data_IF_615305800461
#
_entry.id   IF_615305800461
#
_cell.length_a   1.000
_cell.length_b   1.000
_cell.length_c   1.000
_cell.angle_alpha   90.00
_cell.angle_beta   90.00
_cell.angle_gamma   90.00
#
_symmetry.space_group_name_H-M   'P 1'
#
loop_
_entity.id
_entity.type
_entity.pdbx_description
1 polymer ?
#
# COMPACT_ATOMS: atom_id res chain seq x y z
N UNK A 1 -37.58 -2.28 73.75
CA UNK A 1 -38.91 -2.73 74.12
C UNK A 1 -39.34 -2.80 72.43
N UNK A 2 -39.42 -4.01 71.86
CA UNK A 2 -40.14 -4.40 70.26
C UNK A 2 -41.30 -4.05 70.02
N UNK A 3 -42.13 -4.25 69.43
CA UNK A 3 -43.72 -4.71 69.12
C UNK A 3 -44.26 -4.13 67.95
N UNK A 4 -44.29 -4.76 66.97
CA UNK A 4 -45.29 -4.61 65.79
C UNK A 4 -44.73 -5.89 64.90
N UNK A 5 -45.73 -7.03 65.15
CA UNK A 5 -46.26 -7.82 64.20
C UNK A 5 -47.49 -7.55 63.54
N UNK A 6 -47.10 -7.68 62.17
CA UNK A 6 -48.42 -8.15 61.27
C UNK A 6 -47.95 -8.91 60.10
N UNK A 7 -48.75 -10.22 59.81
CA UNK A 7 -48.91 -10.97 59.17
C UNK A 7 -49.74 -10.62 57.54
N UNK A 8 -49.43 -10.39 56.66
CA UNK A 8 -50.37 -11.04 55.49
C UNK A 8 -49.66 -12.10 54.62
N UNK A 9 -50.55 -13.47 54.59
CA UNK A 9 -50.42 -14.29 53.54
C UNK A 9 -51.63 -14.02 52.43
N UNK A 10 -50.69 -14.33 51.27
CA UNK A 10 -51.64 -14.93 49.96
C UNK A 10 -51.09 -14.77 48.67
N UNK A 11 -50.25 -16.24 48.45
CA UNK A 11 -50.99 -17.24 47.62
C UNK A 11 -51.50 -16.54 46.50
N UNK A 12 -50.68 -18.03 45.27
CA UNK A 12 -51.15 -17.87 44.02
C UNK A 12 -50.81 -17.46 42.76
N UNK A 13 -50.51 -18.24 41.97
CA UNK A 13 -50.05 -18.31 40.34
C UNK A 13 -50.06 -17.05 39.42
N UNK A 14 -48.77 -16.80 38.56
CA UNK A 14 -49.23 -16.86 37.20
C UNK A 14 -48.09 -17.41 36.50
N UNK A 15 -47.89 -18.54 36.05
CA UNK A 15 -46.99 -19.23 35.15
C UNK A 15 -47.37 -18.73 33.61
N UNK A 16 -46.66 -17.21 33.37
CA UNK A 16 -46.26 -17.02 32.05
C UNK A 16 -45.33 -17.58 30.66
N UNK A 17 -45.78 -18.44 30.42
CA UNK A 17 -45.73 -18.83 29.33
C UNK A 17 -44.98 -18.23 27.81
N UNK A 18 -43.44 -17.63 28.62
CA UNK A 18 -42.53 -17.12 27.17
C UNK A 18 -42.20 -18.47 26.68
N UNK A 19 -43.08 -18.77 25.65
CA UNK A 19 -42.50 -19.31 24.29
C UNK A 19 -41.80 -18.43 23.51
N UNK A 20 -39.98 -18.73 23.89
CA UNK A 20 -39.09 -18.08 22.89
C UNK A 20 -39.24 -19.07 21.58
N UNK A 21 -39.39 -18.39 20.42
CA UNK A 21 -39.67 -19.31 19.23
C UNK A 21 -37.99 -19.43 18.99
N UNK A 22 -37.60 -20.58 18.27
CA UNK A 22 -36.44 -20.86 18.35
C UNK A 22 -36.14 -20.60 16.98
N UNK A 23 -36.64 -19.84 16.21
CA UNK A 23 -36.35 -19.45 14.93
C UNK A 23 -35.00 -18.41 14.20
N UNK A 24 -34.72 -17.64 15.09
CA UNK A 24 -33.64 -16.87 15.11
C UNK A 24 -31.80 -16.74 15.17
N UNK A 25 -32.38 -18.42 16.26
CA UNK A 25 -30.99 -18.60 16.22
C UNK A 25 -29.66 -19.63 15.25
N UNK A 26 -31.08 -19.92 14.28
CA UNK A 26 -30.26 -20.69 12.75
C UNK A 26 -30.28 -20.19 11.80
N UNK A 27 -30.44 -18.63 11.42
CA UNK A 27 -29.95 -17.87 10.42
C UNK A 27 -28.88 -16.89 10.96
N UNK A 28 -28.45 -16.92 11.90
CA UNK A 28 -27.01 -15.92 12.32
C UNK A 28 -26.16 -17.30 11.95
N UNK A 29 -26.16 -18.38 11.87
CA UNK A 29 -24.76 -19.50 11.89
C UNK A 29 -24.63 -19.86 10.30
N UNK A 30 -25.48 -19.77 9.24
CA UNK A 30 -25.62 -19.99 7.81
C UNK A 30 -24.43 -18.77 7.42
N UNK A 31 -25.48 -17.05 7.98
CA UNK A 31 -24.45 -16.21 7.38
C UNK A 31 -23.06 -16.03 7.85
N UNK A 32 -22.51 -16.43 9.31
CA UNK A 32 -21.22 -16.15 9.67
C UNK A 32 -20.18 -17.20 8.95
N UNK A 33 -20.97 -18.75 8.70
CA UNK A 33 -20.07 -19.80 7.81
C UNK A 33 -19.79 -19.18 6.41
N UNK A 34 -20.91 -18.63 5.61
CA UNK A 34 -20.57 -18.19 4.30
C UNK A 34 -19.74 -16.81 4.29
N UNK A 35 -19.66 -15.65 5.16
CA UNK A 35 -19.21 -15.20 5.13
C UNK A 35 -17.34 -14.71 5.29
N UNK A 36 -16.85 -16.26 6.51
CA UNK A 36 -15.35 -16.61 6.50
C UNK A 36 -14.96 -17.76 5.45
N UNK A 37 -15.50 -18.11 4.75
CA UNK A 37 -15.51 -18.58 3.52
C UNK A 37 -14.85 -18.12 2.11
N UNK A 38 -15.97 -16.78 2.17
CA UNK A 38 -15.76 -15.73 1.27
C UNK A 38 -14.58 -14.84 1.71
N UNK A 39 -14.40 -14.55 2.53
CA UNK A 39 -13.04 -14.06 3.25
C UNK A 39 -11.82 -14.68 2.99
N UNK A 40 -11.63 -15.86 3.20
CA UNK A 40 -10.50 -17.00 3.16
C UNK A 40 -10.46 -16.89 1.77
N UNK A 41 -11.76 -17.00 0.97
CA UNK A 41 -11.30 -17.24 -0.73
C UNK A 41 -10.91 -15.96 -1.07
N UNK A 42 -10.87 -14.91 -0.83
CA UNK A 42 -10.47 -13.38 -1.17
C UNK A 42 -8.64 -13.87 -0.86
N UNK A 43 -8.44 -13.91 0.53
CA UNK A 43 -7.39 -13.91 0.89
C UNK A 43 -6.27 -14.83 -0.22
N UNK A 44 -6.76 -15.85 0.16
CA UNK A 44 -6.03 -16.82 -1.17
C UNK A 44 -6.36 -16.42 -2.82
N UNK A 45 -7.15 -15.57 -3.11
CA UNK A 45 -7.20 -15.00 -4.68
C UNK A 45 -5.92 -13.87 -4.49
N UNK A 46 -5.95 -13.24 -3.45
CA UNK A 46 -5.06 -12.26 -3.48
C UNK A 46 -3.25 -12.52 -3.11
N UNK A 47 -3.43 -13.72 -2.66
CA UNK A 47 -1.81 -14.52 -1.79
C UNK A 47 -1.11 -15.13 -3.73
N UNK A 48 -2.39 -15.34 -4.64
CA UNK A 48 -1.01 -15.69 -5.59
C UNK A 48 -0.56 -14.43 -6.62
N UNK A 49 -0.48 -13.40 -6.19
CA UNK A 49 0.19 -12.54 -6.98
C UNK A 49 1.95 -12.43 -6.45
N UNK A 50 2.46 -13.07 -6.96
CA UNK A 50 4.53 -13.14 -6.58
C UNK A 50 4.80 -12.15 -6.27
N UNK A 51 4.08 -10.35 -6.41
CA UNK A 51 4.03 -9.47 -5.85
C UNK A 51 3.65 -8.40 -6.10
N UNK A 52 3.05 -7.68 -5.57
CA UNK A 52 2.19 -6.04 -5.44
C UNK A 52 3.27 -5.59 -6.41
N UNK A 53 2.98 -5.69 -7.90
CA UNK A 53 3.91 -4.33 -8.52
C UNK A 53 2.87 -3.47 -8.71
N UNK A 54 3.39 -2.43 -8.07
CA UNK A 54 3.09 -1.22 -8.22
C UNK A 54 3.45 -0.85 -9.66
N UNK A 55 2.37 0.13 -9.61
CA UNK A 55 2.47 0.88 -11.33
C UNK A 55 3.58 1.83 -11.58
N UNK A 56 4.28 2.08 -12.86
CA UNK A 56 5.65 2.29 -13.09
C UNK A 56 5.21 3.98 -12.63
N UNK A 57 6.33 4.08 -12.03
CA UNK A 57 6.55 5.80 -11.06
C UNK A 57 6.38 6.46 -12.63
N UNK A 58 6.53 8.32 -12.65
CA UNK A 58 6.76 8.87 -13.78
C UNK A 58 8.40 8.81 -14.54
N UNK A 59 9.15 8.46 -13.46
CA UNK A 59 10.85 8.15 -13.81
C UNK A 59 10.71 7.00 -14.65
N UNK A 60 10.08 5.77 -14.26
CA UNK A 60 10.27 4.68 -14.68
C UNK A 60 9.17 4.67 -16.33
N UNK A 61 8.50 5.46 -15.95
CA UNK A 61 8.32 5.46 -17.61
C UNK A 61 8.68 6.84 -18.43
N UNK A 62 9.50 7.58 -18.06
CA UNK A 62 10.31 8.43 -18.71
C UNK A 62 11.35 7.70 -19.08
N UNK A 63 12.39 6.84 -18.33
CA UNK A 63 13.74 5.79 -18.84
C UNK A 63 13.18 5.12 -19.87
N UNK A 64 11.86 4.58 -19.48
CA UNK A 64 11.45 3.31 -20.33
C UNK A 64 11.13 3.98 -21.94
N UNK A 65 10.19 5.61 -22.30
CA UNK A 65 10.50 6.23 -23.64
C UNK A 65 11.91 6.43 -23.80
N UNK A 66 12.65 6.81 -22.69
CA UNK A 66 14.13 7.71 -23.31
C UNK A 66 15.02 6.08 -24.20
N UNK A 67 14.15 4.90 -23.54
CA UNK A 67 15.32 3.65 -23.96
C UNK A 67 14.81 3.15 -24.96
N UNK A 68 13.05 4.01 -25.61
CA UNK A 68 13.07 3.35 -26.98
C UNK A 68 13.55 3.89 -27.47
N UNK A 69 13.63 5.73 -27.48
CA UNK A 69 14.27 6.63 -28.46
C UNK A 69 15.67 6.25 -28.14
N UNK A 70 16.80 6.03 -27.54
CA UNK A 70 17.84 5.44 -27.81
C UNK A 70 18.34 4.22 -29.11
N UNK A 71 17.11 3.26 -28.47
CA UNK A 71 17.70 2.04 -29.50
C UNK A 71 17.05 1.99 -30.74
N UNK A 72 16.04 3.17 -31.36
CA UNK A 72 15.89 3.29 -32.33
C UNK A 72 16.85 3.94 -33.17
N UNK A 73 17.69 5.33 -32.34
CA UNK A 73 18.47 5.65 -33.10
C UNK A 73 20.03 4.93 -32.91
N UNK A 74 19.99 4.24 -32.36
CA UNK A 74 21.11 3.02 -32.35
C UNK A 74 20.88 1.68 -33.20
N UNK A 75 19.73 1.80 -33.81
CA UNK A 75 19.69 1.30 -35.36
C UNK A 75 19.43 1.51 -36.22
N UNK A 76 19.03 2.67 -36.33
CA UNK A 76 19.37 3.86 -37.84
C UNK A 76 20.68 3.81 -37.21
N UNK A 77 21.69 4.31 -36.55
CA UNK A 77 23.14 4.59 -36.48
C UNK A 77 23.37 3.48 -37.56
N UNK A 78 23.46 2.11 -36.71
CA UNK A 78 23.76 0.93 -36.93
C UNK A 78 23.73 0.65 -38.88
N UNK A 79 22.59 1.07 -39.00
CA UNK A 79 21.82 0.92 -40.38
C UNK A 79 23.19 1.76 -41.12
N UNK A 80 22.96 2.92 -40.79
CA UNK A 80 23.52 3.93 -41.53
C UNK A 80 24.90 4.41 -41.62
N UNK A 81 25.73 3.62 -40.83
CA UNK A 81 27.13 3.12 -41.06
C UNK A 81 27.36 1.82 -41.54
N UNK A 82 26.78 1.61 -42.24
CA UNK A 82 26.62 -0.09 -42.51
C UNK A 82 27.53 -0.80 -41.40
N UNK A 83 27.04 -1.03 -40.58
CA UNK A 83 27.54 -1.78 -39.48
C UNK A 83 27.34 -3.32 -39.96
N UNK A 84 28.06 -4.25 -39.08
CA UNK A 84 27.81 -5.71 -39.90
C UNK A 84 26.08 -5.99 -39.07
N UNK A 85 25.69 -7.07 -40.35
CA UNK A 85 24.27 -7.72 -40.35
C UNK A 85 23.89 -7.91 -39.28
N UNK A 86 25.03 -8.74 -38.12
CA UNK A 86 24.56 -9.08 -36.83
C UNK A 86 24.45 -7.77 -35.38
N UNK A 87 25.51 -6.85 -36.18
CA UNK A 87 24.69 -5.58 -35.49
C UNK A 87 23.71 -5.19 -35.26
N UNK A 88 23.44 -5.03 -36.99
CA UNK A 88 21.78 -4.18 -37.22
C UNK A 88 20.97 -5.11 -37.19
N UNK A 89 20.78 -6.68 -37.06
CA UNK A 89 19.90 -7.20 -36.01
C UNK A 89 19.59 -6.83 -34.96
N UNK A 90 20.85 -7.03 -34.14
CA UNK A 90 20.80 -6.93 -32.52
C UNK A 90 19.73 -5.54 -32.34
N UNK A 91 20.42 -4.74 -32.96
CA UNK A 91 20.07 -3.48 -32.43
C UNK A 91 18.04 -3.26 -33.05
N UNK A 92 18.05 -3.88 -34.06
CA UNK A 92 16.50 -4.08 -34.73
C UNK A 92 16.03 -4.25 -33.68
N UNK A 93 16.46 -6.22 -33.13
CA UNK A 93 15.54 -6.34 -32.16
C UNK A 93 15.35 -5.74 -31.03
N UNK A 94 16.38 -5.12 -29.98
CA UNK A 94 16.81 -3.91 -29.09
C UNK A 94 15.36 -3.19 -29.27
N UNK A 95 15.36 -2.80 -30.31
CA UNK A 95 14.31 -1.20 -30.82
C UNK A 95 12.94 -2.21 -30.62
N UNK A 96 13.12 -3.27 -30.72
CA UNK A 96 11.17 -4.05 -30.51
C UNK A 96 10.85 -4.20 -29.32
N UNK A 97 12.11 -4.52 -28.87
CA UNK A 97 11.70 -5.06 -27.78
C UNK A 97 11.56 -4.04 -26.48
N UNK A 98 12.25 -2.99 -26.59
CA UNK A 98 11.67 -1.35 -25.76
C UNK A 98 10.71 -0.64 -26.49
N UNK A 99 10.02 -0.87 -27.43
CA UNK A 99 8.75 -0.21 -27.72
C UNK A 99 8.00 -1.28 -27.12
N UNK A 100 7.81 -2.74 -26.87
CA UNK A 100 7.00 -3.30 -26.03
C UNK A 100 7.69 -2.92 -24.35
N UNK A 101 8.36 -3.10 -23.82
CA UNK A 101 8.91 -2.27 -22.49
C UNK A 101 7.57 -0.85 -22.28
N UNK A 102 7.71 0.03 -23.25
CA UNK A 102 7.32 0.90 -23.29
C UNK A 102 5.62 1.12 -23.43
N UNK A 103 5.20 0.07 -23.96
CA UNK A 103 3.51 -0.07 -24.52
C UNK A 103 2.99 -0.09 -22.77
N UNK A 104 4.17 -1.88 -21.97
CA UNK A 104 3.76 -2.30 -20.77
C UNK A 104 3.89 -0.73 -19.72
N UNK A 105 5.09 -0.03 -19.83
CA UNK A 105 5.25 0.80 -18.64
C UNK A 105 4.06 2.52 -18.74
N UNK A 106 3.42 2.46 -20.05
CA UNK A 106 2.57 3.53 -20.29
C UNK A 106 3.76 4.61 -20.63
N UNK A 107 3.26 5.93 -21.63
CA UNK A 107 3.67 6.96 -21.77
C UNK A 107 3.79 8.01 -19.98
N UNK A 108 4.90 8.65 -20.56
CA UNK A 108 4.93 9.81 -19.30
C UNK A 108 4.14 10.63 -20.00
N UNK A 109 4.06 11.78 -18.88
CA UNK A 109 3.24 12.65 -18.75
C UNK A 109 4.38 14.34 -19.69
N UNK A 110 5.58 13.79 -19.05
CA UNK A 110 6.61 14.81 -19.55
C UNK A 110 7.76 14.26 -20.61
N UNK A 111 7.75 14.07 -21.75
CA UNK A 111 8.42 13.59 -22.44
C UNK A 111 10.29 14.04 -22.61
N UNK A 112 11.40 13.20 -21.96
CA UNK A 112 12.86 13.93 -22.15
C UNK A 112 12.85 14.31 -23.50
N UNK A 113 13.72 14.93 -23.87
CA UNK A 113 14.00 15.82 -24.90
C UNK A 113 15.38 14.18 -25.51
N UNK A 114 14.95 13.89 -27.15
CA UNK A 114 15.69 12.59 -27.25
C UNK A 114 15.12 12.60 -28.74
N UNK A 115 15.46 13.56 -29.47
CA UNK A 115 15.13 13.55 -31.24
C UNK A 115 16.27 13.25 -31.49
N UNK A 116 17.61 13.41 -31.53
CA UNK A 116 19.23 13.52 -31.96
C UNK A 116 19.56 12.74 -31.03
N UNK A 117 21.15 11.97 -31.39
CA UNK A 117 22.05 11.52 -30.63
C UNK A 117 22.55 12.32 -29.71
N UNK A 118 22.83 13.72 -30.02
CA UNK A 118 23.53 14.79 -29.18
C UNK A 118 22.22 14.62 -27.94
N UNK A 119 21.24 14.75 -28.35
CA UNK A 119 19.90 14.90 -27.37
C UNK A 119 19.85 13.96 -26.32
N UNK A 120 20.03 12.52 -26.93
CA UNK A 120 20.00 11.54 -26.21
C UNK A 120 21.22 11.44 -24.92
N UNK A 121 22.15 11.62 -25.80
CA UNK A 121 23.22 11.69 -24.61
C UNK A 121 23.82 12.81 -23.87
N UNK A 122 23.05 13.47 -23.46
CA UNK A 122 22.67 14.73 -22.69
C UNK A 122 22.80 13.98 -21.34
N UNK A 123 23.81 14.50 -20.30
CA UNK A 123 23.94 14.48 -19.21
C UNK A 123 22.61 14.15 -18.22
N UNK A 124 21.21 14.68 -18.42
CA UNK A 124 19.93 15.02 -18.08
C UNK A 124 19.53 13.01 -17.84
N UNK A 125 19.89 12.70 -19.10
CA UNK A 125 19.10 11.59 -19.98
C UNK A 125 19.91 10.21 -19.01
N UNK A 126 21.35 10.83 -18.83
CA UNK A 126 21.99 10.00 -17.73
C UNK A 126 21.81 9.45 -16.18
N UNK A 127 21.76 10.92 -15.63
CA UNK A 127 20.72 11.16 -14.31
C UNK A 127 19.35 10.29 -14.38
N UNK A 128 18.66 10.51 -15.56
CA UNK A 128 17.08 9.97 -15.39
C UNK A 128 17.33 8.63 -15.37
N UNK A 129 18.18 7.91 -16.38
CA UNK A 129 18.67 6.79 -16.50
C UNK A 129 18.87 5.73 -14.44
N UNK A 130 19.91 6.32 -14.13
CA UNK A 130 20.66 6.43 -13.09
C UNK A 130 19.68 6.31 -12.10
N UNK A 131 18.15 6.95 -11.87
CA UNK A 131 17.63 7.24 -10.57
C UNK A 131 16.54 6.36 -11.18
N UNK A 132 16.18 6.51 -12.38
CA UNK A 132 14.91 4.96 -12.56
C UNK A 132 15.73 3.59 -11.94
N UNK A 133 17.00 3.45 -12.03
CA UNK A 133 17.71 2.08 -11.77
C UNK A 133 17.46 1.81 -10.59
N UNK A 134 18.14 2.99 -9.62
CA UNK A 134 17.79 3.10 -8.03
C UNK A 134 16.74 2.88 -7.36
N UNK A 135 15.56 3.37 -8.58
CA UNK A 135 14.26 3.59 -7.58
C UNK A 135 13.31 1.70 -8.30
N UNK A 136 13.97 1.45 -9.31
CA UNK A 136 13.56 -0.08 -9.31
C UNK A 136 14.71 -1.29 -8.90
N UNK A 137 15.59 -0.70 -7.74
CA UNK A 137 16.20 -1.57 -7.02
C UNK A 137 15.77 -1.34 -5.81
N UNK A 138 15.40 -0.69 -5.16
CA UNK A 138 14.82 -0.06 -4.28
C UNK A 138 13.48 -0.95 -3.56
N UNK A 139 13.29 -1.85 -2.62
CA UNK A 139 12.48 -2.22 -2.05
C UNK A 139 11.12 -1.23 -2.01
N UNK A 140 9.83 -1.67 -2.49
CA UNK A 140 8.63 -0.61 -2.50
C UNK A 140 8.42 -0.55 -0.71
N UNK A 141 8.50 1.67 -0.48
CA UNK A 141 8.51 1.26 0.72
C UNK A 141 7.15 0.62 1.24
N UNK A 142 7.47 -0.01 2.55
CA UNK A 142 6.92 -0.60 3.16
C UNK A 142 5.07 0.27 3.64
N UNK A 143 5.62 1.67 3.80
CA UNK A 143 4.59 1.98 4.16
C UNK A 143 3.72 2.40 3.11
N UNK A 144 4.37 2.69 1.75
CA UNK A 144 4.05 2.71 0.12
C UNK A 144 2.83 1.69 0.65
N UNK A 145 3.53 0.21 0.14
CA UNK A 145 2.07 -0.74 0.31
C UNK A 145 1.27 -0.87 1.39
N UNK A 146 1.56 -0.27 2.82
CA UNK A 146 -0.03 -0.25 3.11
C UNK A 146 -0.58 0.69 3.07
N UNK A 147 -0.18 1.87 2.99
CA UNK A 147 -1.30 3.14 2.45
C UNK A 147 -2.12 2.36 1.23
N UNK A 148 -1.10 2.10 0.23
CA UNK A 148 -2.50 1.03 -1.38
C UNK A 148 -2.94 0.32 -0.79
N UNK A 149 -2.51 -0.69 0.18
CA UNK A 149 -3.66 -1.25 0.39
C UNK A 149 -4.89 -1.07 1.67
N UNK A 150 -4.19 -0.01 1.96
CA UNK A 150 -5.86 0.61 2.53
C UNK A 150 -6.47 1.36 2.25
N UNK A 151 -6.30 1.86 1.29
CA UNK A 151 -6.75 2.82 -0.17
C UNK A 151 -7.98 1.60 -0.79
N UNK A 152 -7.25 -0.18 -1.38
CA UNK A 152 -8.31 -0.82 -1.88
C UNK A 152 -9.21 -1.47 -0.98
N UNK A 153 -8.51 -1.66 0.50
CA UNK A 153 -9.38 -1.59 1.29
C UNK A 153 -10.79 -1.23 1.47
N UNK A 154 -10.44 -0.04 1.85
CA UNK A 154 -11.43 1.49 1.79
C UNK A 154 -11.85 1.57 0.63
N UNK A 155 -12.05 1.17 -0.65
CA UNK A 155 -12.63 1.31 -2.10
C UNK A 155 -13.88 0.28 -1.88
N UNK A 156 -13.32 -1.17 -1.57
CA UNK A 156 -14.12 -2.50 -1.62
C UNK A 156 -15.19 -2.47 -0.34
N UNK A 157 -14.60 -1.71 0.64
CA UNK A 157 -15.47 -1.56 2.02
C UNK A 157 -16.93 -0.69 1.27
N UNK A 158 -16.46 0.35 0.66
CA UNK A 158 -17.48 1.48 0.57
C UNK A 158 -17.97 1.12 -0.80
N UNK A 159 -17.90 0.35 -2.11
CA UNK A 159 -18.57 -0.33 -2.93
C UNK A 159 -19.41 -1.58 -2.18
N UNK A 160 -18.98 -2.32 -1.70
CA UNK A 160 -19.95 -3.42 -1.61
C UNK A 160 -20.45 -3.59 0.75
N UNK A 161 -20.49 -2.92 1.09
CA UNK A 161 -20.15 -2.63 2.66
C UNK A 161 -21.64 -1.93 2.99
N UNK A 162 -22.20 -1.50 2.82
CA UNK A 162 -23.84 -1.00 2.84
C UNK A 162 -23.45 -0.29 4.21
N UNK A 163 -24.51 -0.28 5.09
CA UNK A 163 -24.21 0.11 6.34
C UNK A 163 -23.10 0.48 6.83
N UNK A 164 -22.69 -1.48 7.52
CA UNK A 164 -21.96 -1.81 7.68
C UNK A 164 -20.59 -1.22 7.86
N UNK A 165 -20.56 -1.19 5.92
CA UNK A 165 -19.20 -0.92 5.13
C UNK A 165 -18.96 0.37 5.54
N UNK A 166 -19.79 1.77 5.95
CA UNK A 166 -19.44 2.90 6.45
C UNK A 166 -18.32 3.06 7.74
N UNK A 167 -18.67 1.86 8.02
CA UNK A 167 -17.75 1.89 9.69
C UNK A 167 -16.68 1.67 9.93
N UNK A 168 -16.59 0.75 8.71
CA UNK A 168 -15.43 0.48 8.21
C UNK A 168 -14.84 0.79 7.67
N UNK A 169 -14.81 1.40 6.60
CA UNK A 169 -13.97 2.82 6.08
C UNK A 169 -13.49 3.54 7.07
N UNK A 170 -14.56 4.12 8.08
CA UNK A 170 -13.96 5.15 9.12
C UNK A 170 -13.08 4.90 9.89
N UNK A 171 -13.39 3.68 10.30
CA UNK A 171 -11.88 2.93 10.81
C UNK A 171 -10.80 3.00 9.80
N UNK A 172 -11.55 2.58 8.56
CA UNK A 172 -9.41 2.41 7.66
C UNK A 172 -9.01 3.61 7.67
N UNK A 173 -9.50 4.85 7.23
CA UNK A 173 -9.60 6.21 6.78
C UNK A 173 -8.89 6.63 8.85
N UNK A 174 -9.16 6.56 9.80
CA UNK A 174 -7.99 6.76 10.58
C UNK A 174 -7.24 5.91 11.28
N UNK A 175 -7.22 4.55 10.69
CA UNK A 175 -6.02 4.07 10.73
C UNK A 175 -5.33 4.54 9.69
N UNK A 176 -5.49 4.95 8.78
CA UNK A 176 -4.59 5.64 7.79
C UNK A 176 -3.95 6.72 8.20
N UNK A 177 -5.20 7.91 8.65
CA UNK A 177 -4.38 9.47 9.43
C UNK A 177 -3.33 9.05 10.47
N UNK A 178 -3.65 8.25 11.22
CA UNK A 178 -2.77 7.49 12.33
C UNK A 178 -1.48 6.63 11.85
N UNK A 179 -1.07 5.81 10.85
CA UNK A 179 -0.40 5.35 10.56
C UNK A 179 0.83 7.28 9.44
N UNK A 180 0.25 8.07 9.07
CA UNK A 180 0.80 9.12 8.58
C UNK A 180 1.08 10.06 9.59
N UNK A 181 0.55 10.49 10.74
CA UNK A 181 1.13 11.10 11.79
C UNK A 181 2.50 10.11 12.43
N UNK A 182 2.34 9.43 12.28
CA UNK A 182 3.21 8.29 13.27
C UNK A 182 4.66 7.90 12.08
N UNK A 183 4.45 8.51 11.06
CA UNK A 183 5.27 8.50 10.28
C UNK A 183 6.22 9.81 9.84
N UNK A 184 5.82 10.72 9.61
CA UNK A 184 6.18 12.46 9.98
C UNK A 184 7.06 12.15 11.19
N UNK A 185 6.52 11.91 12.20
CA UNK A 185 6.80 11.68 13.48
C UNK A 185 8.42 10.50 13.35
N UNK A 186 7.89 9.91 13.00
CA UNK A 186 9.58 8.58 12.63
C UNK A 186 10.57 10.22 11.96
N UNK A 187 9.78 10.72 10.65
CA UNK A 187 11.17 11.15 9.57
C UNK A 187 11.30 12.50 10.39
N UNK A 188 10.85 13.04 11.38
CA UNK A 188 11.17 14.08 12.00
C UNK A 188 12.14 13.79 12.64
N UNK A 189 11.86 12.83 13.54
CA UNK A 189 13.00 12.05 14.67
C UNK A 189 14.69 12.07 14.12
N UNK A 190 13.81 11.54 13.02
CA UNK A 190 14.95 10.76 11.92
C UNK A 190 16.34 12.03 11.57
N UNK A 191 15.78 12.86 10.73
CA UNK A 191 16.41 14.20 10.42
C UNK A 191 16.92 14.73 12.27
N UNK A 192 15.78 15.13 12.87
CA UNK A 192 16.73 15.68 14.09
C UNK A 192 18.20 15.06 14.81
N UNK A 193 17.88 13.68 14.63
CA UNK A 193 19.01 12.91 14.89
C UNK A 193 20.43 13.48 14.13
N UNK A 194 20.47 13.10 12.61
CA UNK A 194 21.07 14.16 11.87
C UNK A 194 21.80 14.80 11.95
N UNK A 195 21.09 16.00 12.46
CA UNK A 195 21.24 17.43 12.47
C UNK A 195 22.04 17.40 13.77
N UNK A 196 21.39 16.86 14.52
CA UNK A 196 22.03 17.31 16.13
C UNK A 196 22.39 16.14 16.77
N UNK A 197 23.60 15.46 16.54
CA UNK A 197 24.28 14.46 16.83
C UNK A 197 25.00 14.20 18.16
N UNK A 198 25.08 15.47 18.54
CA UNK A 198 25.45 15.91 20.25
C UNK A 198 24.15 15.73 21.22
N UNK A 199 23.16 15.97 20.65
CA UNK A 199 21.85 15.93 21.10
C UNK A 199 21.33 14.25 21.05
N UNK A 200 21.59 13.38 20.58
CA UNK A 200 21.02 12.35 20.12
C UNK A 200 20.98 11.46 21.58
N UNK A 201 22.13 11.44 22.65
CA UNK A 201 21.76 11.07 23.58
C UNK A 201 21.25 11.46 24.93
N UNK A 202 20.56 12.32 24.65
CA UNK A 202 19.84 13.46 25.58
C UNK A 202 18.19 13.18 24.96
N UNK A 203 18.54 13.09 23.59
CA UNK A 203 16.76 12.98 23.08
C UNK A 203 16.48 11.19 23.32
N UNK A 204 17.05 10.54 23.06
CA UNK A 204 17.38 8.74 23.85
C UNK A 204 17.02 9.05 24.48
N UNK A 205 17.54 9.06 25.51
CA UNK A 205 17.09 9.35 27.41
C UNK A 205 15.37 10.03 27.53
N UNK A 206 15.38 11.15 27.00
CA UNK A 206 13.99 11.60 27.46
C UNK A 206 13.14 10.67 26.23
N UNK A 207 13.00 9.86 25.69
CA UNK A 207 12.04 8.52 25.20
C UNK A 207 11.94 7.56 25.96
N UNK A 208 13.14 7.50 27.09
CA UNK A 208 13.07 6.08 27.61
C UNK A 208 12.10 6.61 29.04
N UNK A 209 11.79 7.67 29.18
CA UNK A 209 10.80 7.75 30.18
C UNK A 209 8.60 8.24 29.76
N UNK A 210 8.99 7.80 28.56
CA UNK A 210 7.75 7.54 27.35
C UNK A 210 6.61 6.03 28.40
N UNK A 211 5.47 6.40 29.02
CA UNK A 211 5.09 5.85 29.62
C UNK A 211 4.71 4.18 28.72
N UNK A 212 5.31 2.73 29.83
CA UNK A 212 4.36 1.51 29.11
C UNK A 212 3.60 1.27 27.94
N UNK A 213 2.38 2.19 28.32
CA UNK A 213 0.69 1.90 27.33
C UNK A 213 1.69 2.64 25.84
N UNK A 214 2.00 4.21 25.95
CA UNK A 214 2.66 4.75 24.90
C UNK A 214 3.81 3.73 24.38
N UNK A 215 4.21 3.55 24.70
CA UNK A 215 5.51 2.55 23.89
C UNK A 215 5.32 1.23 23.56
N UNK A 216 4.03 0.89 23.81
CA UNK A 216 3.57 -0.33 23.51
C UNK A 216 2.40 -0.13 22.15
N UNK A 217 1.55 1.23 22.43
CA UNK A 217 1.27 1.51 20.76
C UNK A 217 1.92 2.09 19.95
N UNK A 218 2.97 3.11 20.16
CA UNK A 218 4.13 2.76 19.25
C UNK A 218 4.64 1.81 18.85
N UNK A 219 5.16 0.80 19.16
CA UNK A 219 5.78 -0.56 18.84
C UNK A 219 4.55 -1.19 18.24
N UNK A 220 3.42 -1.09 18.41
CA UNK A 220 2.17 -1.88 17.90
C UNK A 220 2.14 -1.28 16.64
N UNK A 221 2.45 0.03 16.29
CA UNK A 221 1.73 0.61 14.71
C UNK A 221 3.61 0.84 13.99
N UNK A 222 4.27 0.53 14.36
CA UNK A 222 5.35 0.16 13.72
C UNK A 222 6.20 -1.07 13.23
N UNK A 223 5.29 -2.41 13.92
CA UNK A 223 5.63 -3.32 13.22
C UNK A 223 4.33 -3.68 12.20
#
# INVERSE_FOLDING_TARGET
MPGVTLIVKTSIKEKKMNRICPKERQFGRFTRRLSLSCCLALVLWMAGCDSLRLAPSEQQKQNAWLHSRTTAVAAETARTEQSSQELQALTKLSELQSRAFTSYCGLPKEYPQAETTEQILTESNWQLASAALTESTERPDAWQVADSALEVGIGICALFGGVCGTRVVRFLQDARAKSQALREIIQGNELFKKENQSQVKSFKAAQQHQSPPTRQLVAAMKG
#
